data_IF_007751070503
#
_entry.id   IF_007751070503
#
_cell.length_a   1.000
_cell.length_b   1.000
_cell.length_c   1.000
_cell.angle_alpha   90.00
_cell.angle_beta   90.00
_cell.angle_gamma   90.00
#
_symmetry.space_group_name_H-M   'P 1'
#
loop_
_entity.id
_entity.type
_entity.pdbx_description
1 polymer ?
#
# COMPACT_ATOMS: atom_id res chain seq x y z
N UNK A 1 -6.25 -11.19 -14.05
CA UNK A 1 -5.65 -11.40 -12.96
C UNK A 1 -6.17 -13.24 -11.99
N UNK A 2 -5.71 -14.09 -11.55
CA UNK A 2 -5.94 -15.28 -11.12
C UNK A 2 -7.09 -14.74 -10.23
N UNK A 3 -8.33 -15.22 -10.43
CA UNK A 3 -8.89 -15.20 -9.34
C UNK A 3 -8.96 -15.53 -7.51
N UNK A 4 -7.63 -16.59 -7.59
CA UNK A 4 -6.84 -17.04 -6.31
C UNK A 4 -6.50 -15.71 -5.70
N UNK A 5 -5.83 -15.23 -6.64
CA UNK A 5 -4.52 -14.06 -6.67
C UNK A 5 -5.55 -12.71 -5.93
N UNK A 6 -6.62 -12.50 -6.38
CA UNK A 6 -7.34 -11.38 -6.54
C UNK A 6 -7.94 -11.78 -4.71
N UNK A 7 -8.47 -13.32 -4.37
CA UNK A 7 -9.15 -13.18 -3.19
C UNK A 7 -7.93 -13.32 -2.09
N UNK A 8 -6.94 -13.63 -2.43
CA UNK A 8 -5.51 -12.92 -1.44
C UNK A 8 -5.35 -11.37 -0.82
N UNK A 9 -5.32 -11.34 -2.53
CA UNK A 9 -5.35 -9.45 -1.98
C UNK A 9 -6.39 -8.40 -1.27
N UNK A 10 -7.77 -9.06 -0.94
CA UNK A 10 -8.76 -9.02 -0.36
C UNK A 10 -8.48 -9.66 0.71
N UNK A 11 -7.99 -10.50 1.22
CA UNK A 11 -8.13 -11.17 2.36
C UNK A 11 -6.54 -10.88 3.38
N UNK A 12 -6.05 -10.04 2.73
CA UNK A 12 -4.58 -9.82 3.30
C UNK A 12 -5.14 -7.99 3.63
N UNK A 13 -6.02 -7.42 2.81
CA UNK A 13 -6.54 -6.20 2.74
C UNK A 13 -7.38 -6.30 4.07
N UNK A 14 -8.27 -6.71 4.22
CA UNK A 14 -9.21 -7.12 5.31
C UNK A 14 -8.25 -6.82 6.75
N UNK A 15 -7.25 -7.50 7.15
CA UNK A 15 -6.33 -7.48 8.45
C UNK A 15 -5.88 -6.16 8.70
N UNK A 16 -5.81 -5.08 7.34
CA UNK A 16 -5.56 -3.81 7.70
C UNK A 16 -6.52 -2.41 6.83
N UNK A 17 -7.84 -2.86 8.02
CA UNK A 17 -8.83 -1.84 7.26
C UNK A 17 -8.00 -0.51 7.62
N UNK A 18 -8.92 0.67 6.28
CA UNK A 18 -8.55 2.29 6.18
C UNK A 18 -9.06 2.39 7.54
N UNK A 19 -8.58 3.55 8.15
CA UNK A 19 -8.89 4.72 8.63
C UNK A 19 -9.83 5.14 8.84
N UNK A 20 -10.85 5.48 9.63
CA UNK A 20 -12.43 6.18 9.41
C UNK A 20 -12.30 7.41 9.54
N UNK A 21 -12.81 8.53 8.65
CA UNK A 21 -13.19 9.89 8.43
C UNK A 21 -12.02 10.45 7.85
N UNK A 22 -10.47 9.80 7.50
CA UNK A 22 -8.78 10.56 7.38
C UNK A 22 -9.17 9.99 5.61
N UNK A 23 -8.95 10.70 5.12
CA UNK A 23 -8.45 10.91 3.72
C UNK A 23 -6.84 11.02 3.66
N UNK A 24 -6.26 10.16 3.65
CA UNK A 24 -4.33 10.11 2.89
C UNK A 24 -4.15 10.60 1.90
N UNK A 25 -3.58 11.36 1.28
CA UNK A 25 -3.30 11.64 -0.04
C UNK A 25 -1.29 11.53 -0.18
N UNK A 26 -0.94 11.42 -1.58
CA UNK A 26 0.32 10.92 -1.59
C UNK A 26 0.37 12.37 -2.15
N UNK A 27 1.74 13.28 -1.18
CA UNK A 27 2.49 14.30 -1.95
C UNK A 27 3.97 14.51 -2.37
N UNK A 28 4.44 15.00 -2.15
CA UNK A 28 5.87 15.30 -3.11
C UNK A 28 6.87 14.43 -2.14
N UNK A 29 6.67 13.85 -0.84
CA UNK A 29 7.48 12.96 -0.38
C UNK A 29 6.36 11.85 0.01
N UNK A 30 5.37 11.32 -0.61
CA UNK A 30 4.82 10.18 -0.42
C UNK A 30 3.74 10.31 0.47
N UNK A 31 3.22 9.55 1.28
CA UNK A 31 2.13 9.31 2.02
C UNK A 31 3.16 9.59 3.88
N UNK A 32 2.75 10.49 4.29
CA UNK A 32 3.28 11.30 5.48
C UNK A 32 2.29 11.59 6.61
N UNK A 33 1.97 10.91 7.82
CA UNK A 33 0.97 11.05 8.63
C UNK A 33 1.33 10.45 9.87
N UNK A 34 0.98 10.68 11.08
CA UNK A 34 0.94 10.43 12.23
C UNK A 34 0.99 8.83 12.06
N UNK A 35 1.85 7.66 12.73
CA UNK A 35 2.22 6.05 12.10
C UNK A 35 1.10 5.10 12.77
N UNK A 36 0.44 5.74 13.68
CA UNK A 36 -0.91 5.16 13.92
C UNK A 36 -2.25 5.06 13.33
N UNK A 37 -2.52 5.70 12.28
CA UNK A 37 -3.04 5.74 11.24
C UNK A 37 -2.45 5.57 9.61
N UNK A 38 -0.86 4.91 10.10
CA UNK A 38 -0.35 4.72 8.52
C UNK A 38 -0.66 3.06 7.61
N UNK A 39 -1.19 2.15 8.81
CA UNK A 39 -0.73 0.61 8.56
C UNK A 39 -1.22 0.20 7.49
N UNK A 40 -2.79 0.75 7.04
CA UNK A 40 -3.56 0.27 6.14
C UNK A 40 -2.77 0.72 4.61
N UNK A 41 -2.31 2.16 4.90
CA UNK A 41 -1.66 2.91 3.69
C UNK A 41 -0.07 1.71 3.26
N UNK A 42 0.61 1.63 4.70
CA UNK A 42 1.77 0.65 4.33
C UNK A 42 1.29 -0.32 3.37
N UNK A 43 0.54 -1.40 4.09
CA UNK A 43 0.29 -2.52 2.98
C UNK A 43 -0.01 -2.02 1.66
N UNK A 44 -1.16 -1.16 1.76
CA UNK A 44 -1.47 -0.95 -0.02
C UNK A 44 0.03 -0.66 -0.85
N UNK A 45 0.74 0.37 -0.51
CA UNK A 45 2.17 1.01 -0.59
C UNK A 45 2.70 -0.59 -1.03
N UNK A 46 2.93 -1.56 -0.21
CA UNK A 46 3.86 -2.76 -0.60
C UNK A 46 3.19 -3.25 -2.15
N UNK A 47 1.64 -3.48 -1.91
CA UNK A 47 0.75 -4.18 -3.26
C UNK A 47 1.42 -3.01 -4.67
N UNK A 48 1.14 -1.82 -4.58
CA UNK A 48 1.53 -0.98 -5.35
C UNK A 48 3.07 -1.10 -5.86
N UNK A 49 4.02 -1.37 -5.32
CA UNK A 49 5.40 -1.87 -5.42
C UNK A 49 5.75 -3.00 -6.19
N UNK A 50 5.32 -3.87 -5.90
CA UNK A 50 4.71 -4.93 -6.11
C UNK A 50 4.32 -4.90 -7.95
N UNK A 51 3.32 -4.51 -7.77
CA UNK A 51 2.67 -4.30 -9.34
C UNK A 51 3.63 -3.02 -10.21
N UNK A 52 4.20 -1.96 -9.53
CA UNK A 52 5.09 -0.82 -10.47
C UNK A 52 5.89 -2.00 -10.98
N UNK A 53 7.20 -2.88 -9.98
CA UNK A 53 8.17 -4.03 -10.17
C UNK A 53 7.59 -4.84 -11.19
N UNK A 54 6.30 -5.44 -11.07
CA UNK A 54 6.02 -5.97 -12.38
C UNK A 54 5.70 -5.48 -13.58
N UNK A 55 5.21 -4.13 -13.62
CA UNK A 55 5.07 -3.60 -14.21
C UNK A 55 6.43 -2.94 -15.29
N UNK A 56 7.10 -2.72 -14.90
CA UNK A 56 8.54 -1.91 -15.32
C UNK A 56 9.74 -3.03 -15.52
N UNK A 57 9.33 -4.23 -15.06
CA UNK A 57 10.60 -5.30 -15.11
C UNK A 57 12.16 -4.86 -14.12
N UNK A 58 11.69 -3.99 -13.05
CA UNK A 58 12.78 -3.65 -12.52
C UNK A 58 12.69 -3.39 -10.97
N UNK A 59 13.33 -3.17 -10.08
CA UNK A 59 13.80 -3.00 -8.78
C UNK A 59 13.02 -2.20 -8.09
N UNK A 60 11.93 -1.98 -7.01
CA UNK A 60 11.51 -0.72 -6.81
C UNK A 60 11.73 -0.46 -5.38
N UNK A 61 12.37 0.39 -5.06
CA UNK A 61 12.55 0.71 -3.69
C UNK A 61 11.22 1.17 -3.16
N UNK A 62 11.53 1.19 -1.62
CA UNK A 62 10.19 1.64 -1.02
C UNK A 62 10.76 1.97 0.25
N UNK A 63 10.74 3.49 0.92
CA UNK A 63 11.53 3.92 2.56
C UNK A 63 10.21 4.27 2.98
N UNK A 64 10.06 3.86 4.52
CA UNK A 64 9.93 4.30 5.32
C UNK A 64 10.36 4.82 6.20
N UNK A 65 9.94 6.15 6.45
CA UNK A 65 10.59 7.39 6.70
C UNK A 65 9.32 8.65 7.10
N UNK A 66 9.88 9.70 8.47
CA UNK A 66 8.92 10.41 8.54
C UNK A 66 10.07 11.47 8.33
#
# INVERSE_FOLDING_TARGET
MKEEQRLLLLHSSSLFSPPQGVKLSYGTAGFRADASILKSTVHRVGILAALRSLKTQSAVGLMITA
#
